data_IF_919024177977
#
_entry.id   IF_919024177977
#
_cell.length_a   1.000
_cell.length_b   1.000
_cell.length_c   1.000
_cell.angle_alpha   90.00
_cell.angle_beta   90.00
_cell.angle_gamma   90.00
#
_symmetry.space_group_name_H-M   'P 1'
#
loop_
_entity.id
_entity.type
_entity.pdbx_description
1 polymer ?
#
# COMPACT_ATOMS: atom_id res chain seq x y z
N UNK A 1 12.56 -37.68 -16.81
CA UNK A 1 12.17 -37.00 -16.63
C UNK A 1 12.97 -35.74 -16.93
N UNK A 2 12.21 -34.78 -18.11
CA UNK A 2 13.07 -33.71 -18.52
C UNK A 2 11.97 -32.68 -17.51
N UNK A 3 12.48 -31.77 -16.48
CA UNK A 3 11.84 -30.44 -16.20
C UNK A 3 11.75 -29.25 -16.70
N UNK A 4 11.08 -28.89 -17.56
CA UNK A 4 10.67 -27.17 -18.11
C UNK A 4 11.10 -26.64 -17.23
N UNK A 5 12.22 -26.16 -16.79
CA UNK A 5 12.64 -24.91 -16.13
C UNK A 5 11.65 -23.97 -16.84
N UNK A 6 11.07 -23.19 -16.13
CA UNK A 6 10.49 -21.56 -16.52
C UNK A 6 11.67 -20.50 -16.77
N UNK A 7 11.83 -20.20 -18.35
CA UNK A 7 12.61 -19.56 -18.76
C UNK A 7 12.61 -17.66 -17.50
N UNK A 8 12.45 -17.52 -16.35
CA UNK A 8 12.77 -16.22 -16.04
C UNK A 8 13.58 -15.30 -16.80
N UNK A 9 12.74 -14.00 -17.75
CA UNK A 9 13.72 -13.24 -18.78
C UNK A 9 13.44 -12.23 -17.31
N UNK A 10 14.14 -11.64 -16.36
CA UNK A 10 14.24 -10.07 -15.81
C UNK A 10 15.23 -9.09 -16.80
N UNK A 11 14.67 -8.56 -16.88
CA UNK A 11 15.25 -7.00 -17.18
C UNK A 11 14.58 -5.87 -16.89
N UNK A 12 15.29 -4.85 -15.94
CA UNK A 12 14.81 -3.69 -15.59
C UNK A 12 15.31 -2.66 -16.33
N UNK A 13 14.12 -2.81 -17.77
CA UNK A 13 14.04 -1.40 -18.81
C UNK A 13 13.19 -0.96 -18.21
N UNK A 14 13.33 0.60 -18.17
CA UNK A 14 12.52 1.42 -18.19
C UNK A 14 11.90 1.17 -19.72
N UNK A 15 10.90 0.60 -19.89
CA UNK A 15 9.95 0.69 -21.37
C UNK A 15 9.41 1.84 -21.59
N UNK A 16 9.54 2.40 -22.89
CA UNK A 16 8.16 3.04 -22.82
C UNK A 16 6.85 2.89 -22.97
N UNK A 17 6.51 1.43 -22.94
CA UNK A 17 5.12 0.80 -22.91
C UNK A 17 4.72 1.30 -21.73
N UNK A 18 3.05 1.67 -21.50
CA UNK A 18 2.65 1.73 -20.75
C UNK A 18 2.73 0.66 -19.60
N UNK A 19 2.68 0.62 -18.25
CA UNK A 19 3.12 -0.33 -17.18
C UNK A 19 1.83 -0.23 -16.38
N UNK A 20 1.30 -0.64 -16.56
CA UNK A 20 -0.21 -1.53 -15.77
C UNK A 20 -0.76 -2.44 -14.29
N UNK A 21 -0.91 -2.32 -13.27
CA UNK A 21 -0.79 -3.07 -12.31
C UNK A 21 -2.49 -3.31 -11.51
N UNK A 22 -3.37 -4.19 -11.75
CA UNK A 22 -4.42 -4.30 -11.55
C UNK A 22 -4.96 -4.18 -9.73
N UNK A 23 -6.18 -3.20 -9.96
CA UNK A 23 -6.32 -2.80 -8.64
C UNK A 23 -7.54 -4.57 -8.13
N UNK A 24 -6.90 -4.65 -7.20
CA UNK A 24 -8.24 -5.86 -6.53
C UNK A 24 -7.80 -5.25 -4.73
N UNK A 25 -8.76 -5.78 -3.78
CA UNK A 25 -8.41 -5.41 -2.51
C UNK A 25 -7.33 -6.20 -1.73
N UNK A 26 -6.64 -7.61 -2.68
CA UNK A 26 -5.45 -8.05 -1.73
C UNK A 26 -4.47 -7.17 -2.20
N UNK A 27 -4.29 -6.42 -2.91
CA UNK A 27 -3.31 -5.44 -3.46
C UNK A 27 -2.08 -5.45 -2.03
N UNK A 28 -2.07 -4.49 -1.41
CA UNK A 28 -1.86 -4.09 0.01
C UNK A 28 -2.95 -4.22 0.68
N UNK A 29 -2.92 -4.59 2.77
CA UNK A 29 -2.99 -4.88 3.35
C UNK A 29 -1.95 -4.31 4.42
N UNK A 30 -2.81 -3.20 5.47
CA UNK A 30 -1.98 -1.95 6.49
C UNK A 30 -2.73 -2.22 7.60
N UNK A 31 -2.02 -2.19 9.04
CA UNK A 31 -2.59 -2.06 9.94
C UNK A 31 -1.58 -1.49 11.21
N UNK A 32 -2.31 -0.25 11.96
CA UNK A 32 -1.52 0.08 12.86
C UNK A 32 -1.48 -0.36 13.93
N UNK A 33 -0.40 -1.11 14.55
CA UNK A 33 0.40 -1.56 15.76
C UNK A 33 0.83 -0.93 17.05
N UNK A 34 0.25 -0.66 18.39
CA UNK A 34 1.28 -0.42 19.69
C UNK A 34 2.08 -1.42 20.49
N UNK A 35 3.04 -1.05 20.96
CA UNK A 35 3.81 -2.19 21.58
C UNK A 35 4.04 -3.40 20.80
N UNK A 36 3.97 -3.74 19.77
CA UNK A 36 4.08 -4.47 18.70
C UNK A 36 2.76 -5.17 18.64
N UNK A 37 1.56 -5.60 19.15
CA UNK A 37 0.52 -6.65 19.27
C UNK A 37 -0.76 -5.82 19.34
N UNK A 38 -0.85 -4.48 19.82
CA UNK A 38 -1.97 -3.96 20.32
C UNK A 38 -2.48 -3.00 18.99
N UNK A 39 -3.83 -3.54 18.58
CA UNK A 39 -4.27 -2.60 16.97
C UNK A 39 -4.85 -1.32 18.10
N UNK A 40 -5.24 -0.64 17.03
CA UNK A 40 -6.16 0.57 17.01
C UNK A 40 -7.65 0.45 17.57
N UNK A 41 -8.03 -0.52 16.82
CA UNK A 41 -9.62 -1.12 17.16
C UNK A 41 -9.44 -1.50 18.76
N UNK A 42 -8.48 -2.36 18.97
CA UNK A 42 -8.76 -2.78 20.39
C UNK A 42 -8.44 -1.79 21.63
N UNK A 43 -7.60 -0.68 21.39
CA UNK A 43 -7.16 0.31 22.34
C UNK A 43 -8.54 1.65 22.06
N UNK A 44 -9.70 1.62 20.97
CA UNK A 44 -10.52 1.94 20.60
C UNK A 44 -11.35 1.39 22.33
N UNK A 45 -11.54 0.27 21.46
CA UNK A 45 -12.70 -0.99 22.65
C UNK A 45 -12.54 -0.60 23.84
N UNK A 46 -10.93 -0.59 24.81
CA UNK A 46 -11.04 -0.24 25.88
C UNK A 46 -11.12 1.05 26.48
N UNK A 47 -10.95 1.93 25.85
CA UNK A 47 -10.61 3.04 26.43
C UNK A 47 -11.85 4.42 26.00
N UNK A 48 -12.55 3.91 24.91
CA UNK A 48 -13.63 4.37 24.20
C UNK A 48 -13.11 5.71 23.29
N UNK A 49 -11.95 6.00 22.98
CA UNK A 49 -11.32 7.42 22.26
C UNK A 49 -10.83 6.76 21.00
N UNK A 50 -10.73 7.74 20.15
CA UNK A 50 -10.09 7.81 19.06
C UNK A 50 -8.75 7.77 19.14
N UNK A 51 -7.53 7.68 18.47
CA UNK A 51 -6.33 8.04 19.00
C UNK A 51 -5.88 8.46 17.46
N UNK A 52 -5.78 7.34 16.48
CA UNK A 52 -5.43 8.24 15.00
C UNK A 52 -6.80 7.71 14.16
N UNK A 53 -6.30 8.66 13.21
CA UNK A 53 -7.29 7.95 11.53
C UNK A 53 -6.40 7.63 10.67
N UNK A 54 -7.14 7.03 9.87
CA UNK A 54 -6.41 6.56 8.57
C UNK A 54 -7.37 6.60 7.06
N UNK A 55 -6.58 7.39 6.21
CA UNK A 55 -7.28 7.69 5.22
C UNK A 55 -6.83 7.39 4.09
N UNK A 56 -7.41 6.85 2.54
CA UNK A 56 -6.85 6.76 1.87
C UNK A 56 -7.37 7.45 0.57
N UNK A 57 -6.74 7.66 -0.46
CA UNK A 57 -6.74 8.27 -1.29
C UNK A 57 -6.01 7.40 -3.21
N UNK A 58 -7.12 7.55 -4.01
CA UNK A 58 -6.62 7.39 -5.13
C UNK A 58 -5.77 8.60 -5.67
N UNK A 59 -4.48 8.82 -6.41
CA UNK A 59 -3.98 10.02 -7.67
C UNK A 59 -4.17 9.00 -9.38
N UNK A 60 -4.44 9.65 -10.20
CA UNK A 60 -4.58 9.79 -11.46
C UNK A 60 -4.27 11.05 -12.12
N UNK A 61 -3.38 10.82 -13.03
CA UNK A 61 -3.28 12.26 -13.72
C UNK A 61 -2.78 11.74 -15.47
N UNK A 62 -2.82 12.28 -16.28
CA UNK A 62 -2.38 12.32 -17.50
C UNK A 62 -2.65 13.39 -18.02
N UNK A 63 -2.30 13.95 -19.58
CA UNK A 63 -1.82 15.35 -20.34
C UNK A 63 -3.08 15.44 -19.93
N UNK A 64 -4.24 15.62 -19.50
CA UNK A 64 -5.38 16.54 -19.65
C UNK A 64 -6.29 16.89 -18.03
N UNK A 65 -6.16 15.52 -17.21
CA UNK A 65 -6.45 16.18 -16.04
C UNK A 65 -5.84 15.65 -14.64
N UNK A 66 -6.26 16.01 -13.86
CA UNK A 66 -5.82 15.56 -12.78
C UNK A 66 -6.91 14.97 -11.77
N UNK A 67 -7.16 13.21 -11.30
CA UNK A 67 -8.28 12.90 -10.48
C UNK A 67 -7.65 12.49 -8.90
N UNK A 68 -8.19 12.95 -8.25
CA UNK A 68 -8.46 12.46 -6.84
C UNK A 68 -9.81 11.50 -6.42
N UNK A 69 -9.40 10.17 -5.78
CA UNK A 69 -10.31 9.68 -5.86
C UNK A 69 -10.36 9.07 -4.10
N UNK A 70 -10.92 9.42 -2.64
CA UNK A 70 -11.45 9.04 -1.84
C UNK A 70 -11.60 7.32 -1.68
N UNK A 71 -10.61 6.73 -1.31
CA UNK A 71 -10.42 5.15 -1.00
C UNK A 71 -11.41 4.74 0.37
N UNK A 72 -12.48 3.87 0.23
CA UNK A 72 -12.78 3.36 1.75
C UNK A 72 -11.80 2.29 2.19
N UNK A 73 -11.72 2.49 3.63
CA UNK A 73 -10.70 1.54 4.25
C UNK A 73 -11.83 0.57 4.83
N UNK A 74 -11.57 -0.69 4.58
CA UNK A 74 -12.53 -1.97 5.15
C UNK A 74 -11.84 -2.73 5.32
N UNK A 75 -12.49 -3.80 6.19
CA UNK A 75 -11.24 -5.08 6.62
C UNK A 75 -11.55 -6.32 6.10
N UNK A 76 -10.07 -6.67 5.74
CA UNK A 76 -10.52 -8.41 5.03
C UNK A 76 -11.23 -8.96 4.81
N UNK A 77 -11.62 -9.67 3.99
CA UNK A 77 -11.93 -11.01 4.25
C UNK A 77 -11.31 -11.97 4.46
N UNK A 78 -10.49 -12.10 3.14
CA UNK A 78 -9.12 -13.14 3.28
C UNK A 78 -8.69 -13.74 4.73
N UNK A 79 -8.78 -14.92 4.89
CA UNK A 79 -8.18 -15.76 6.31
C UNK A 79 -6.66 -14.96 6.37
N UNK A 80 -6.34 -14.93 5.27
CA UNK A 80 -5.04 -14.85 5.55
C UNK A 80 -4.44 -13.52 5.98
N UNK A 81 -5.14 -12.40 6.13
CA UNK A 81 -5.14 -11.23 6.12
C UNK A 81 -6.08 -10.88 6.99
N UNK A 82 -7.35 -11.31 7.68
CA UNK A 82 -8.07 -11.06 8.83
C UNK A 82 -8.07 -9.98 9.97
N UNK A 83 -7.02 -9.63 10.36
CA UNK A 83 -6.19 -8.62 11.54
C UNK A 83 -5.84 -7.29 10.38
N UNK A 84 -6.31 -7.25 9.41
CA UNK A 84 -5.81 -6.09 8.37
C UNK A 84 -6.76 -5.96 8.02
N UNK A 85 -6.46 -4.03 7.59
CA UNK A 85 -7.31 -3.17 6.66
C UNK A 85 -6.85 -3.63 5.06
N UNK A 86 -7.78 -3.64 4.31
CA UNK A 86 -7.91 -3.18 2.91
C UNK A 86 -8.77 -2.00 2.45
N UNK A 87 -8.32 -1.87 0.88
CA UNK A 87 -9.17 -0.47 0.71
C UNK A 87 -9.98 -1.45 -0.46
N UNK A 88 -11.36 -0.24 -0.72
CA UNK A 88 -12.11 -0.75 -1.05
C UNK A 88 -12.07 0.15 -2.91
N UNK A 89 -11.25 -1.00 -4.22
CA UNK A 89 -11.65 -0.27 -5.19
C UNK A 89 -12.93 -0.36 -6.03
N UNK A 90 -13.96 -0.42 -5.27
CA UNK A 90 -14.91 -0.48 -6.52
C UNK A 90 -15.63 0.99 -6.76
N UNK A 91 -14.58 1.84 -5.99
CA UNK A 91 -15.03 3.31 -7.17
C UNK A 91 -14.13 3.56 -8.08
N UNK A 92 -13.21 2.16 -8.55
CA UNK A 92 -11.85 2.32 -9.48
C UNK A 92 -12.51 1.63 -10.54
N UNK A 93 -13.65 1.30 -11.32
CA UNK A 93 -14.09 -0.19 -11.92
C UNK A 93 -13.44 0.12 -13.06
N UNK A 94 -12.43 1.03 -13.37
CA UNK A 94 -12.06 1.01 -14.61
C UNK A 94 -10.35 1.68 -14.66
N UNK A 95 -9.89 1.87 -13.35
CA UNK A 95 -8.63 2.63 -12.79
C UNK A 95 -7.57 1.17 -12.85
N UNK A 96 -6.30 1.25 -13.00
CA UNK A 96 -5.13 0.38 -12.75
C UNK A 96 -4.54 1.36 -12.08
N UNK A 97 -2.78 0.84 -11.35
CA UNK A 97 -1.91 1.93 -11.23
C UNK A 97 -1.14 1.62 -12.83
N UNK A 98 -1.00 2.64 -12.67
CA UNK A 98 -0.58 3.07 -14.55
C UNK A 98 0.66 3.67 -14.27
N UNK A 99 1.79 3.61 -15.05
CA UNK A 99 2.80 4.45 -15.42
C UNK A 99 3.10 4.64 -17.04
N UNK A 100 2.80 5.73 -17.58
CA UNK A 100 3.41 5.70 -18.87
C UNK A 100 4.24 7.11 -19.24
N UNK A 101 5.44 6.86 -19.66
CA UNK A 101 6.33 8.35 -20.10
C UNK A 101 5.48 8.71 -21.28
N UNK A 102 5.62 7.82 -22.28
CA UNK A 102 4.93 8.15 -23.70
C UNK A 102 3.48 9.32 -23.82
N UNK A 103 2.93 8.51 -22.75
CA UNK A 103 1.13 8.96 -22.23
C UNK A 103 1.55 10.24 -21.57
N UNK A 104 2.26 10.41 -20.53
CA UNK A 104 2.59 11.01 -19.53
C UNK A 104 1.74 10.54 -18.29
N UNK A 105 1.29 9.61 -18.25
CA UNK A 105 0.51 8.95 -17.28
C UNK A 105 1.42 8.41 -16.04
N UNK A 106 0.57 8.78 -14.83
CA UNK A 106 1.11 8.61 -13.41
C UNK A 106 -0.03 8.43 -12.76
N UNK A 107 -0.29 7.34 -11.80
CA UNK A 107 -0.95 7.35 -10.73
C UNK A 107 -0.09 6.61 -9.45
N UNK A 108 -0.61 6.62 -8.05
CA UNK A 108 -0.24 5.87 -6.82
C UNK A 108 -1.84 5.99 -6.23
N UNK A 109 -1.76 4.78 -5.13
CA UNK A 109 -2.31 4.84 -4.01
C UNK A 109 -1.38 5.37 -3.12
N UNK A 110 -2.24 6.04 -2.14
CA UNK A 110 -1.85 6.96 -0.59
C UNK A 110 -2.58 6.52 0.30
N UNK A 111 -1.92 5.89 1.45
CA UNK A 111 -2.62 5.99 2.70
C UNK A 111 -1.93 6.76 3.94
N UNK A 112 -2.43 7.25 4.18
CA UNK A 112 -2.47 8.69 5.62
C UNK A 112 -2.91 8.35 6.68
N UNK A 113 -1.97 8.41 7.76
CA UNK A 113 -2.04 8.53 9.54
C UNK A 113 -2.49 9.35 9.78
N UNK A 114 -3.63 10.06 10.66
CA UNK A 114 -3.41 11.17 11.12
C UNK A 114 -3.58 10.74 12.92
N UNK A 115 -3.03 11.66 13.46
CA UNK A 115 -3.93 11.83 15.11
C UNK A 115 -4.67 12.35 14.89
N UNK A 116 -5.85 11.68 15.88
CA UNK A 116 -7.09 12.63 16.26
C UNK A 116 -7.23 14.03 16.07
N UNK A 117 -6.40 14.74 16.31
CA UNK A 117 -6.91 16.16 16.44
C UNK A 117 -6.18 16.61 15.44
N UNK A 118 -5.77 16.31 14.88
CA UNK A 118 -5.16 16.67 13.36
C UNK A 118 -5.87 16.72 12.38
N UNK A 119 -6.01 18.55 11.74
CA UNK A 119 -6.59 19.12 10.64
C UNK A 119 -5.45 19.36 9.75
N UNK A 120 -6.03 19.29 8.03
CA UNK A 120 -5.47 19.66 6.86
C UNK A 120 -6.51 19.99 5.96
N UNK A 121 -6.36 19.83 4.92
CA UNK A 121 -6.97 19.90 3.19
C UNK A 121 -7.56 18.62 3.42
N UNK A 122 -7.44 17.20 3.97
CA UNK A 122 -8.22 16.25 3.07
C UNK A 122 -9.38 15.66 5.17
N UNK A 123 -8.55 16.38 5.66
CA UNK A 123 -9.03 15.70 7.39
C UNK A 123 -9.45 16.79 7.87
N UNK A 124 -10.61 17.47 7.13
CA UNK A 124 -11.83 18.85 7.52
C UNK A 124 -12.20 18.40 9.24
N UNK A 125 -12.04 17.72 9.95
CA UNK A 125 -13.53 17.64 10.90
C UNK A 125 -12.57 16.75 12.31
N UNK A 126 -12.87 17.34 13.48
CA UNK A 126 -12.51 15.91 14.56
C UNK A 126 -13.51 15.88 15.11
N UNK A 127 -13.96 14.65 16.01
CA UNK A 127 -14.96 13.86 16.40
C UNK A 127 -14.65 13.79 17.40
N UNK A 128 -15.85 13.85 18.28
CA UNK A 128 -16.23 14.40 19.91
C UNK A 128 -15.38 12.95 20.79
N UNK A 129 -14.97 12.29 20.06
CA UNK A 129 -14.46 10.62 21.09
C UNK A 129 -12.89 10.74 21.04
N UNK A 130 -12.06 12.12 20.37
CA UNK A 130 -10.69 11.96 20.03
C UNK A 130 -10.18 12.30 21.58
N UNK A 131 -8.73 11.29 21.32
CA UNK A 131 -7.95 11.55 22.92
C UNK A 131 -7.24 12.77 22.69
N UNK A 132 -6.61 12.98 24.06
CA UNK A 132 -5.53 14.44 24.20
C UNK A 132 -4.26 14.35 23.53
N UNK A 133 -3.67 15.11 23.12
CA UNK A 133 -2.53 15.36 22.41
C UNK A 133 -1.59 14.38 22.95
N UNK A 134 -1.75 14.74 24.64
CA UNK A 134 -0.41 14.02 25.27
C UNK A 134 -0.41 11.97 25.07
N UNK A 135 -1.96 11.77 25.03
CA UNK A 135 -2.58 10.34 25.02
C UNK A 135 -2.08 9.76 22.88
N UNK A 136 -2.43 10.47 22.55
CA UNK A 136 -2.16 10.59 20.71
C UNK A 136 -0.56 10.90 20.91
N UNK A 137 0.35 11.21 21.53
CA UNK A 137 1.45 11.31 21.34
C UNK A 137 2.05 10.02 21.94
N UNK A 138 1.40 10.24 23.03
CA UNK A 138 1.61 7.93 23.92
C UNK A 138 1.80 7.07 22.79
N UNK A 139 0.93 7.19 22.30
CA UNK A 139 0.44 6.41 21.61
C UNK A 139 1.57 5.86 19.58
N UNK A 140 1.58 6.97 19.49
CA UNK A 140 2.75 7.41 18.47
C UNK A 140 4.24 6.83 18.97
N UNK A 141 4.74 7.50 19.78
CA UNK A 141 5.77 7.19 20.48
C UNK A 141 5.89 5.67 21.37
N UNK A 142 5.00 5.02 21.04
CA UNK A 142 5.20 3.66 21.99
C UNK A 142 6.14 2.69 20.94
N UNK A 143 6.40 1.50 22.35
CA UNK A 143 7.47 0.82 21.98
C UNK A 143 6.68 0.08 20.82
N UNK A 144 7.70 -0.19 19.15
CA UNK A 144 7.40 -0.62 18.17
C UNK A 144 5.89 -0.14 18.06
N UNK A 145 5.57 1.24 18.16
CA UNK A 145 4.50 1.76 17.51
C UNK A 145 4.64 1.87 16.24
N UNK A 146 3.51 1.49 15.30
CA UNK A 146 3.79 2.02 13.77
C UNK A 146 2.82 1.26 12.88
N UNK A 147 3.11 1.31 12.03
CA UNK A 147 2.06 0.70 10.58
C UNK A 147 3.27 -0.54 9.97
N UNK A 148 1.88 -1.42 9.85
CA UNK A 148 2.52 -2.82 9.25
C UNK A 148 1.73 -2.75 8.12
N UNK A 149 2.55 -3.60 7.14
CA UNK A 149 2.00 -3.45 5.63
C UNK A 149 2.43 -5.11 5.17
N UNK A 150 1.27 -5.03 4.57
CA UNK A 150 1.76 -6.67 3.87
C UNK A 150 1.42 -5.97 1.66
N UNK A 151 2.10 -6.20 1.44
CA UNK A 151 2.04 -5.92 0.09
C UNK A 151 2.20 -7.44 -0.86
N UNK A 152 1.23 -7.55 -1.59
CA UNK A 152 0.71 -8.44 -2.56
C UNK A 152 2.05 -8.71 -3.23
N UNK A 153 2.08 -10.63 -3.55
CA UNK A 153 3.25 -11.00 -4.95
C UNK A 153 2.91 -12.07 -4.78
N UNK A 154 3.29 -12.40 -6.54
CA UNK A 154 2.80 -13.65 -6.78
C UNK A 154 3.82 -14.37 -7.59
N UNK A 155 4.16 -15.55 -7.41
CA UNK A 155 5.31 -16.19 -7.98
C UNK A 155 4.88 -17.73 -8.58
N UNK A 156 5.08 -17.83 -9.92
CA UNK A 156 4.71 -18.70 -10.45
C UNK A 156 5.69 -20.35 -9.79
N UNK A 157 4.74 -21.30 -9.79
CA UNK A 157 5.16 -22.62 -9.20
C UNK A 157 5.19 -23.53 -10.51
N UNK A 158 6.26 -23.78 -10.95
CA UNK A 158 6.80 -24.89 -12.59
C UNK A 158 5.81 -26.46 -12.13
N UNK A 159 6.30 -26.84 -10.56
CA UNK A 159 5.54 -27.88 -9.78
C UNK A 159 3.89 -28.43 -9.95
N UNK A 160 3.59 -26.89 -9.79
CA UNK A 160 2.03 -27.36 -9.70
C UNK A 160 1.04 -26.66 -10.67
N UNK A 161 2.05 -26.02 -11.23
CA UNK A 161 1.66 -25.00 -12.67
C UNK A 161 0.82 -23.61 -12.67
N UNK A 162 1.01 -23.24 -11.67
CA UNK A 162 -0.10 -22.32 -10.86
C UNK A 162 0.63 -21.40 -10.25
N UNK A 163 -0.25 -19.93 -9.59
CA UNK A 163 0.51 -18.66 -9.54
C UNK A 163 0.68 -19.04 -7.93
N UNK A 164 1.31 -18.48 -7.45
CA UNK A 164 1.51 -19.03 -5.41
C UNK A 164 1.07 -17.61 -5.16
N UNK A 165 0.24 -16.54 -4.41
CA UNK A 165 0.33 -16.09 -3.70
C UNK A 165 1.22 -15.94 -2.23
N UNK A 166 1.63 -14.64 -2.61
CA UNK A 166 2.80 -14.55 -1.11
C UNK A 166 2.81 -12.95 -1.07
N UNK A 167 3.42 -12.70 0.49
CA UNK A 167 3.42 -10.83 0.99
C UNK A 167 4.73 -10.58 1.64
N UNK A 168 4.83 -9.62 1.29
CA UNK A 168 6.21 -8.59 1.50
C UNK A 168 5.42 -8.16 2.48
N UNK A 169 6.24 -8.41 3.57
CA UNK A 169 5.78 -7.49 4.98
C UNK A 169 6.91 -6.20 5.01
N UNK A 170 6.34 -5.06 5.32
CA UNK A 170 6.92 -3.70 5.39
C UNK A 170 6.20 -3.79 7.02
N UNK A 171 7.19 -2.68 7.71
CA UNK A 171 6.81 -1.99 8.88
C UNK A 171 7.51 -0.67 9.14
N UNK A 172 6.85 0.49 9.27
CA UNK A 172 6.95 1.46 9.16
C UNK A 172 6.62 2.20 10.75
N UNK A 173 8.17 2.49 11.13
CA UNK A 173 7.98 3.09 12.77
C UNK A 173 7.52 4.34 12.84
N UNK A 174 6.60 5.14 14.17
CA UNK A 174 6.28 6.19 14.19
C UNK A 174 6.68 6.95 15.54
N UNK A 175 6.92 8.36 15.33
CA UNK A 175 7.17 9.13 16.50
C UNK A 175 6.52 10.34 16.55
N UNK A 176 6.21 10.64 17.20
CA UNK A 176 5.01 11.78 17.50
C UNK A 176 5.44 13.51 16.88
N UNK A 177 7.06 13.64 17.34
CA UNK A 177 7.58 14.39 16.89
C UNK A 177 8.00 14.75 15.26
N UNK A 178 7.97 13.16 14.40
CA UNK A 178 8.14 13.21 12.77
C UNK A 178 7.04 12.97 12.31
N UNK A 179 7.29 13.34 11.02
CA UNK A 179 6.42 12.94 9.77
C UNK A 179 7.28 12.44 8.46
N UNK A 180 6.44 10.68 8.94
CA UNK A 180 7.43 9.73 8.28
C UNK A 180 6.55 9.39 6.58
N UNK A 181 7.40 9.42 5.78
CA UNK A 181 7.18 9.24 4.31
C UNK A 181 7.61 7.90 3.46
N UNK A 182 6.52 6.93 3.10
CA UNK A 182 7.27 5.95 2.83
C UNK A 182 6.68 5.42 1.34
N UNK A 183 7.65 5.34 0.57
CA UNK A 183 7.01 5.44 -1.09
C UNK A 183 7.65 3.51 -1.42
N UNK A 184 6.81 3.09 -2.07
CA UNK A 184 7.15 2.03 -2.26
C UNK A 184 7.06 1.90 -3.95
N UNK A 185 8.10 1.40 -4.89
CA UNK A 185 8.29 0.78 -5.94
C UNK A 185 7.81 -0.14 -6.35
N UNK A 186 7.50 -0.51 -7.35
CA UNK A 186 6.98 -1.66 -7.36
C UNK A 186 7.63 -1.90 -8.63
N UNK A 187 8.19 -3.66 -9.42
CA UNK A 187 8.48 -3.70 -9.78
C UNK A 187 7.42 -4.92 -10.43
N UNK A 188 7.06 -4.55 -11.61
CA UNK A 188 6.09 -5.64 -12.23
C UNK A 188 7.02 -7.13 -13.05
N UNK A 189 6.44 -8.32 -13.21
CA UNK A 189 7.31 -9.21 -13.78
C UNK A 189 6.27 -9.98 -14.97
N UNK A 190 6.52 -9.95 -15.92
CA UNK A 190 5.40 -10.90 -16.60
C UNK A 190 6.31 -11.71 -17.17
N UNK A 191 5.46 -13.16 -16.66
CA UNK A 191 6.22 -14.47 -17.11
C UNK A 191 5.23 -15.18 -17.87
N UNK A 192 6.18 -15.45 -19.03
CA UNK A 192 5.55 -16.78 -19.88
C UNK A 192 5.65 -17.72 -19.87
N UNK A 193 4.93 -18.71 -20.15
CA UNK A 193 4.97 -20.21 -19.75
C UNK A 193 4.64 -21.33 -21.08
N UNK A 194 5.73 -21.59 -21.65
CA UNK A 194 5.36 -22.60 -22.50
C UNK A 194 5.38 -23.89 -22.75
N UNK A 195 4.01 -24.87 -22.87
CA UNK A 195 4.02 -26.39 -22.41
C UNK A 195 3.69 -27.02 -23.90
N UNK A 196 4.39 -28.16 -23.95
CA UNK A 196 4.20 -29.75 -24.74
C UNK A 196 5.70 -28.67 -25.88
N UNK A 197 5.23 -30.60 -26.38
CA UNK A 197 6.81 -30.66 -27.13
C UNK A 197 6.33 -30.51 -28.46
N UNK A 198 5.09 -30.72 -29.26
CA UNK A 198 5.05 -31.31 -30.62
C UNK A 198 3.87 -29.68 -30.61
N UNK A 199 2.90 -29.67 -29.54
CA UNK A 199 2.10 -28.22 -29.79
C UNK A 199 2.15 -27.64 -28.52
N UNK A 200 2.65 -26.17 -28.80
CA UNK A 200 3.29 -25.28 -27.81
C UNK A 200 1.33 -24.90 -26.94
N UNK A 201 1.56 -24.90 -26.25
CA UNK A 201 0.48 -23.84 -25.08
C UNK A 201 0.72 -23.15 -24.54
N UNK A 202 0.42 -21.83 -24.68
CA UNK A 202 1.38 -20.79 -24.32
C UNK A 202 0.04 -19.59 -23.05
N UNK A 203 0.70 -19.25 -21.67
CA UNK A 203 0.33 -19.15 -21.01
C UNK A 203 1.14 -17.68 -20.44
N UNK A 204 0.23 -16.69 -20.34
CA UNK A 204 1.11 -15.42 -19.86
C UNK A 204 0.32 -15.03 -18.16
N UNK A 205 1.43 -14.85 -17.56
CA UNK A 205 1.43 -14.82 -16.01
C UNK A 205 1.96 -13.11 -15.80
N UNK A 206 1.60 -12.21 -14.97
CA UNK A 206 1.54 -10.70 -14.68
C UNK A 206 1.82 -10.78 -12.65
N UNK A 207 2.58 -10.31 -12.32
CA UNK A 207 2.64 -9.86 -10.92
C UNK A 207 3.52 -8.96 -10.44
N UNK A 208 3.11 -8.00 -9.26
CA UNK A 208 4.50 -7.31 -8.54
C UNK A 208 5.07 -8.34 -7.86
N UNK A 209 6.66 -8.53 -7.94
CA UNK A 209 7.43 -9.34 -7.43
C UNK A 209 8.42 -8.17 -6.69
N UNK A 210 8.16 -7.13 -6.61
CA UNK A 210 9.39 -6.50 -5.56
C UNK A 210 9.11 -5.02 -5.64
N UNK A 211 9.21 -4.45 -4.22
CA UNK A 211 8.96 -3.92 -3.79
C UNK A 211 9.83 -2.73 -3.41
N UNK A 212 10.23 -1.57 -4.00
CA UNK A 212 11.75 -0.77 -3.15
C UNK A 212 11.36 0.34 -2.79
N UNK A 213 10.99 0.00 -1.47
CA UNK A 213 11.15 1.31 0.03
C UNK A 213 11.88 2.30 -0.79
N UNK A 214 11.34 3.56 -0.14
CA UNK A 214 12.00 4.84 -0.22
C UNK A 214 10.97 5.17 1.22
N UNK A 215 12.11 6.02 2.17
CA UNK A 215 11.71 6.50 3.18
C UNK A 215 12.43 7.89 3.92
N UNK A 216 11.57 8.58 4.29
CA UNK A 216 12.12 10.18 4.73
C UNK A 216 11.42 10.26 5.73
N UNK A 217 11.87 10.95 6.97
CA UNK A 217 11.70 11.66 8.36
C UNK A 217 11.78 13.20 7.90
N UNK A 218 10.87 14.04 8.36
CA UNK A 218 10.59 15.40 8.68
C UNK A 218 10.55 15.63 10.00
N UNK A 219 10.81 16.83 10.68
CA UNK A 219 10.48 16.91 11.72
C UNK A 219 8.83 17.94 11.30
N UNK A 220 8.52 17.66 12.54
CA UNK A 220 6.93 17.56 12.68
C UNK A 220 6.84 19.43 12.40
N UNK A 221 7.83 20.28 13.29
CA UNK A 221 7.37 21.69 13.33
C UNK A 221 8.15 22.04 12.26
N UNK A 222 9.03 21.63 11.76
CA UNK A 222 9.57 22.39 10.67
C UNK A 222 9.12 21.65 9.38
N UNK A 223 8.05 20.65 8.77
CA UNK A 223 7.11 20.41 7.65
C UNK A 223 5.69 20.76 7.91
N UNK A 224 4.97 21.55 9.11
CA UNK A 224 3.82 21.87 9.12
C UNK A 224 3.84 22.78 8.44
N UNK A 225 5.26 23.71 8.46
CA UNK A 225 4.90 25.28 7.82
C UNK A 225 4.90 25.02 6.19
N UNK A 226 5.07 23.46 5.14
CA UNK A 226 4.70 23.64 3.89
C UNK A 226 3.62 22.58 3.69
N UNK A 227 3.66 21.11 4.21
CA UNK A 227 2.36 20.43 3.97
C UNK A 227 2.28 19.29 5.35
N UNK A 228 0.84 19.47 5.34
CA UNK A 228 0.27 19.09 6.83
C UNK A 228 -0.17 17.49 7.02
N UNK A 229 0.85 16.81 6.77
CA UNK A 229 0.41 15.18 6.48
C UNK A 229 1.61 14.29 7.84
N UNK A 230 0.90 13.74 7.92
CA UNK A 230 1.65 12.75 9.48
C UNK A 230 2.53 11.58 9.34
N UNK A 231 1.83 10.80 8.34
CA UNK A 231 2.08 9.70 7.77
C UNK A 231 2.20 8.97 6.20
N UNK A 232 2.36 9.20 5.15
CA UNK A 232 2.17 9.37 3.97
C UNK A 232 2.49 7.74 3.11
N UNK A 233 1.94 7.35 2.99
CA UNK A 233 2.49 5.79 2.78
C UNK A 233 1.91 5.79 1.03
N UNK A 234 2.84 5.95 -0.46
CA UNK A 234 2.50 5.78 -1.36
C UNK A 234 3.16 4.74 -2.13
N UNK A 235 2.09 3.96 -2.71
CA UNK A 235 2.07 2.56 -3.46
C UNK A 235 2.22 2.84 -5.05
N UNK A 236 3.85 2.45 -5.86
CA UNK A 236 3.81 3.18 -7.23
C UNK A 236 4.17 1.69 -7.87
#
# INVERSE_FOLDING_TARGET
MFQNNPIYRSQSIITQERIEINLNSNLFGFRYLLNANISLDQLKSQNNKTYLFNYALFYYSDNQNNTYINLDIIKYTDPNLSDYYCLDFTKLQNNTLALSVVDNIYSYIATITYGCLDLDTIKISIPNDCATQSEIDQVRNGYNSGIRLKLFTSEFYSSTKSEQVKYRNYYSFTQANQIAFTTFRIQKQDTIVNQGILIQQQSQFTSPIQYNSFYQNFDRLTFQLSLKYQLLETVF
#
